data_IF_944086584196
#
_entry.id   IF_944086584196
#
_cell.length_a   1.000
_cell.length_b   1.000
_cell.length_c   1.000
_cell.angle_alpha   90.00
_cell.angle_beta   90.00
_cell.angle_gamma   90.00
#
_symmetry.space_group_name_H-M   'P 1'
#
loop_
_entity.id
_entity.type
_entity.pdbx_description
1 polymer ?
#
# COMPACT_ATOMS: atom_id res chain seq x y z
N UNK A 1 -17.45 11.79 -32.07
CA UNK A 1 -17.76 10.14 -32.14
C UNK A 1 -16.05 10.24 -30.82
N UNK A 2 -16.24 9.96 -29.59
CA UNK A 2 -15.22 9.99 -28.90
C UNK A 2 -15.27 8.61 -27.83
N UNK A 3 -14.74 7.84 -27.52
CA UNK A 3 -14.98 6.77 -27.02
C UNK A 3 -14.72 6.63 -25.70
N UNK A 4 -16.28 6.19 -25.02
CA UNK A 4 -16.55 5.41 -24.02
C UNK A 4 -15.73 4.58 -23.25
N UNK A 5 -14.49 5.09 -22.61
CA UNK A 5 -13.79 4.04 -21.30
C UNK A 5 -15.05 3.77 -20.43
N UNK A 6 -15.11 2.51 -20.39
CA UNK A 6 -16.38 1.64 -19.42
C UNK A 6 -15.05 0.88 -18.56
N UNK A 7 -14.69 1.49 -17.22
CA UNK A 7 -14.24 1.24 -16.04
C UNK A 7 -14.74 -0.23 -15.64
N UNK A 8 -14.21 -1.13 -15.87
CA UNK A 8 -15.47 -2.56 -15.03
C UNK A 8 -14.48 -2.82 -13.72
N UNK A 9 -14.81 -2.50 -12.55
CA UNK A 9 -14.71 -2.90 -11.54
C UNK A 9 -14.51 -4.42 -11.10
N UNK A 10 -13.56 -4.92 -11.11
CA UNK A 10 -13.77 -6.41 -10.73
C UNK A 10 -14.20 -6.56 -8.92
N UNK A 11 -14.93 -6.59 -8.71
CA UNK A 11 -15.76 -7.19 -7.34
C UNK A 11 -15.69 -8.35 -7.56
N UNK A 12 -14.28 -9.04 -6.38
CA UNK A 12 -14.26 -10.98 -6.08
C UNK A 12 -14.86 -10.68 -4.57
N UNK A 13 -15.79 -10.95 -5.06
CA UNK A 13 -16.39 -11.05 -3.58
C UNK A 13 -15.88 -13.27 -3.11
N UNK A 14 -15.36 -12.71 -2.09
CA UNK A 14 -15.05 -14.56 -1.27
C UNK A 14 -16.17 -14.60 -0.89
N UNK A 15 -16.40 -16.07 -1.16
CA UNK A 15 -17.34 -16.87 -0.20
C UNK A 15 -16.87 -17.86 0.93
N UNK A 16 -17.38 -17.98 2.04
CA UNK A 16 -16.78 -19.01 2.88
C UNK A 16 -17.14 -19.97 2.92
N UNK A 17 -16.16 -21.09 3.23
CA UNK A 17 -16.69 -22.54 3.56
C UNK A 17 -17.33 -23.54 3.04
N UNK A 18 -16.52 -24.32 2.89
CA UNK A 18 -17.55 -25.90 2.55
C UNK A 18 -16.24 -27.35 2.15
N UNK A 19 -16.29 -27.75 3.48
CA UNK A 19 -15.27 -29.31 3.32
C UNK A 19 -16.10 -30.31 3.34
N UNK A 20 -15.65 -31.20 1.98
CA UNK A 20 -15.06 -32.30 2.16
C UNK A 20 -14.77 -33.25 1.37
N UNK A 21 -13.53 -33.89 1.51
CA UNK A 21 -13.32 -35.62 1.01
C UNK A 21 -12.94 -35.81 -0.84
N UNK A 22 -11.71 -35.98 -0.65
CA UNK A 22 -10.78 -37.04 -1.73
C UNK A 22 -11.40 -38.20 -3.09
N UNK A 23 -11.00 -37.83 -4.11
CA UNK A 23 -10.51 -39.18 -4.47
C UNK A 23 -9.19 -38.96 -5.36
N UNK A 24 -8.41 -39.90 -5.13
CA UNK A 24 -7.35 -40.13 -6.14
C UNK A 24 -7.21 -40.15 -7.18
N UNK A 25 -6.86 -40.30 -8.08
CA UNK A 25 -6.63 -40.51 -9.66
C UNK A 25 -5.12 -40.25 -9.57
N UNK A 26 -4.45 -40.96 -10.11
CA UNK A 26 -2.64 -41.20 -11.06
C UNK A 26 -2.46 -40.18 -11.92
N UNK A 27 -1.19 -39.88 -11.91
CA UNK A 27 -0.73 -39.28 -13.01
C UNK A 27 0.37 -39.96 -13.36
N UNK A 28 0.13 -40.57 -14.74
CA UNK A 28 1.46 -41.21 -15.43
C UNK A 28 2.25 -40.22 -16.26
N UNK A 29 3.51 -40.29 -16.17
CA UNK A 29 4.83 -39.82 -17.16
C UNK A 29 4.55 -39.79 -18.37
N UNK A 30 4.93 -38.88 -19.28
CA UNK A 30 5.32 -38.18 -20.60
C UNK A 30 5.66 -37.58 -20.85
N UNK A 31 6.83 -37.62 -21.41
CA UNK A 31 7.97 -37.10 -21.28
C UNK A 31 8.08 -36.97 -23.08
N UNK A 32 7.85 -35.44 -23.95
CA UNK A 32 8.37 -35.09 -25.17
C UNK A 32 9.62 -34.02 -25.12
N UNK A 33 10.66 -33.86 -25.57
CA UNK A 33 11.72 -32.83 -26.30
C UNK A 33 11.11 -32.02 -27.36
N UNK A 34 11.68 -30.71 -27.56
CA UNK A 34 11.69 -30.27 -29.09
C UNK A 34 13.12 -29.89 -28.86
N UNK A 35 13.94 -29.64 -29.45
CA UNK A 35 15.52 -28.99 -29.38
C UNK A 35 14.98 -28.13 -30.31
N UNK A 36 15.78 -26.98 -30.16
CA UNK A 36 16.85 -26.41 -31.39
C UNK A 36 17.39 -24.88 -31.16
N UNK A 37 18.19 -24.72 -30.82
CA UNK A 37 19.18 -23.67 -31.43
C UNK A 37 18.92 -22.30 -31.87
N UNK A 38 19.80 -20.96 -31.07
CA UNK A 38 21.02 -20.09 -31.47
C UNK A 38 20.45 -18.87 -32.60
N UNK A 39 20.80 -17.91 -32.05
CA UNK A 39 21.40 -17.11 -32.78
C UNK A 39 21.99 -15.36 -32.20
N UNK A 40 23.12 -15.16 -31.61
CA UNK A 40 23.43 -14.05 -30.98
C UNK A 40 23.58 -13.14 -32.33
N UNK A 41 23.61 -11.77 -31.70
CA UNK A 41 24.12 -10.60 -32.66
C UNK A 41 24.66 -9.66 -31.72
N UNK A 42 26.18 -9.44 -31.69
CA UNK A 42 26.84 -8.23 -31.04
C UNK A 42 26.81 -7.53 -31.95
N UNK A 43 26.33 -6.23 -31.84
CA UNK A 43 27.32 -4.76 -32.14
C UNK A 43 27.66 -3.86 -31.04
N UNK A 44 29.09 -3.24 -30.89
CA UNK A 44 29.65 -2.20 -30.38
C UNK A 44 29.68 -0.57 -30.89
N UNK A 45 30.26 -0.09 -29.81
CA UNK A 45 30.66 1.31 -29.49
C UNK A 45 30.41 2.77 -30.37
N UNK A 46 30.56 3.62 -30.18
CA UNK A 46 30.89 4.64 -28.74
C UNK A 46 30.44 5.88 -28.85
N UNK A 47 31.14 6.11 -27.74
CA UNK A 47 31.68 7.68 -27.07
C UNK A 47 30.48 9.18 -27.37
N UNK A 48 30.15 9.70 -26.64
CA UNK A 48 30.14 10.93 -26.58
C UNK A 48 29.55 11.60 -25.16
N UNK A 49 30.52 12.51 -24.24
CA UNK A 49 29.78 13.81 -23.79
C UNK A 49 28.68 13.29 -22.21
N UNK A 50 29.16 13.85 -21.06
CA UNK A 50 29.09 13.87 -19.86
C UNK A 50 28.96 15.46 -20.27
N UNK A 51 27.77 16.17 -19.50
CA UNK A 51 27.04 17.62 -18.59
C UNK A 51 27.60 16.76 -17.33
N UNK A 52 27.67 17.47 -16.70
CA UNK A 52 27.89 17.28 -14.94
C UNK A 52 27.11 18.35 -14.32
N UNK A 53 25.89 17.79 -14.59
CA UNK A 53 25.27 19.13 -13.50
C UNK A 53 25.34 18.62 -11.99
N UNK A 54 25.78 19.24 -11.34
CA UNK A 54 26.75 19.29 -9.94
C UNK A 54 25.30 19.54 -9.18
N UNK A 55 23.96 18.66 -9.26
CA UNK A 55 23.12 19.22 -8.07
C UNK A 55 23.82 18.17 -6.80
N UNK A 56 23.77 18.84 -5.63
CA UNK A 56 24.11 18.00 -4.55
C UNK A 56 23.06 16.73 -4.48
N UNK A 57 23.65 15.83 -4.71
CA UNK A 57 23.54 14.47 -4.86
C UNK A 57 22.36 14.30 -3.08
N UNK A 58 21.07 14.33 -3.68
CA UNK A 58 20.45 13.88 -2.11
C UNK A 58 20.87 12.63 -1.83
N UNK A 59 20.99 12.56 -0.37
CA UNK A 59 21.77 11.71 0.85
C UNK A 59 20.58 10.69 0.27
N UNK A 60 21.44 9.81 0.25
CA UNK A 60 20.02 8.30 -0.49
C UNK A 60 19.41 8.06 0.67
N UNK A 61 18.13 7.82 0.91
CA UNK A 61 17.54 6.98 2.00
C UNK A 61 17.89 5.33 1.95
N UNK A 62 18.67 5.39 3.35
CA UNK A 62 19.45 4.30 3.91
C UNK A 62 17.82 3.24 4.25
N UNK A 63 17.31 2.77 3.71
CA UNK A 63 16.24 1.76 3.65
C UNK A 63 16.73 0.27 4.11
N UNK A 64 15.95 -0.27 5.07
CA UNK A 64 17.08 -1.53 5.37
C UNK A 64 16.94 -2.83 4.52
N UNK A 65 18.06 -3.69 4.86
CA UNK A 65 17.88 -4.72 4.00
C UNK A 65 17.02 -5.77 4.32
N UNK A 66 16.80 -6.55 3.40
CA UNK A 66 15.87 -7.64 3.94
C UNK A 66 16.10 -8.74 4.81
N UNK A 67 17.42 -8.83 4.97
CA UNK A 67 18.02 -9.65 6.56
C UNK A 67 17.25 -8.48 7.69
N UNK A 68 17.86 -7.36 7.90
CA UNK A 68 17.08 -6.53 8.23
C UNK A 68 15.97 -6.44 9.08
N UNK A 69 14.92 -6.54 7.34
CA UNK A 69 13.21 -6.68 7.82
C UNK A 69 13.18 -8.03 8.58
N UNK A 70 13.30 -8.77 8.02
CA UNK A 70 13.46 -10.24 8.46
C UNK A 70 13.51 -10.51 10.18
N UNK A 71 14.71 -9.54 10.14
CA UNK A 71 15.27 -9.92 11.99
C UNK A 71 14.08 -8.86 12.71
N UNK A 72 13.25 -7.94 12.18
CA UNK A 72 12.76 -7.19 13.34
C UNK A 72 11.51 -7.70 12.74
N UNK A 73 11.07 -8.55 11.96
CA UNK A 73 9.57 -9.15 11.38
C UNK A 73 9.50 -10.33 12.68
N UNK A 74 10.40 -11.42 12.53
CA UNK A 74 10.70 -12.35 13.67
C UNK A 74 10.70 -11.94 15.25
N UNK A 75 11.35 -10.80 15.28
CA UNK A 75 10.91 -9.86 16.76
C UNK A 75 9.40 -9.47 16.95
N UNK A 76 9.14 -8.87 16.03
CA UNK A 76 7.99 -8.09 16.54
C UNK A 76 6.53 -8.82 16.59
N UNK A 77 6.71 -9.64 15.73
CA UNK A 77 5.32 -11.18 15.31
C UNK A 77 5.64 -12.22 16.19
N UNK A 78 6.75 -12.35 17.39
CA UNK A 78 7.00 -12.94 18.08
C UNK A 78 6.02 -13.77 18.78
N UNK A 79 5.38 -14.82 19.01
CA UNK A 79 3.90 -15.22 19.71
C UNK A 79 2.36 -14.91 19.15
N UNK A 80 2.26 -14.42 18.32
CA UNK A 80 1.30 -14.79 17.07
C UNK A 80 1.44 -16.02 16.46
N UNK A 81 0.13 -16.58 15.99
CA UNK A 81 -0.45 -17.11 15.52
C UNK A 81 -0.35 -16.92 13.65
N UNK A 82 0.01 -18.12 13.04
CA UNK A 82 -0.26 -17.87 10.98
C UNK A 82 -1.05 -17.01 10.92
N UNK A 83 -2.76 -17.35 11.56
CA UNK A 83 -3.59 -16.94 11.12
C UNK A 83 -4.12 -15.38 11.47
N UNK A 84 -3.63 -15.04 12.59
CA UNK A 84 -3.10 -13.91 13.01
C UNK A 84 -1.90 -12.91 12.19
N UNK A 85 -1.33 -13.29 11.80
CA UNK A 85 0.09 -12.67 11.16
C UNK A 85 -0.31 -12.45 9.93
N UNK A 86 -1.14 -13.68 9.35
CA UNK A 86 -1.61 -13.24 8.04
C UNK A 86 -3.26 -11.99 7.90
N UNK A 87 -3.49 -11.83 8.99
CA UNK A 87 -4.96 -11.33 9.33
C UNK A 87 -3.82 -9.57 9.09
N UNK A 88 -2.86 -9.43 9.93
CA UNK A 88 -2.60 -8.31 10.35
C UNK A 88 -1.93 -7.74 8.49
N UNK A 89 -0.63 -9.06 8.17
CA UNK A 89 -0.55 -8.31 6.86
C UNK A 89 -1.30 -7.95 5.67
N UNK A 90 -2.49 -8.99 6.02
CA UNK A 90 -3.02 -8.62 4.46
C UNK A 90 -4.22 -7.34 5.04
N UNK A 91 -4.57 -7.04 5.75
CA UNK A 91 -5.63 -5.52 5.84
C UNK A 91 -4.64 -4.35 6.56
N UNK A 92 -3.21 -4.50 6.36
CA UNK A 92 -2.16 -3.44 6.53
C UNK A 92 -1.59 -3.09 4.67
N UNK A 93 -1.67 -4.52 4.31
CA UNK A 93 -1.31 -4.30 3.05
C UNK A 93 -2.82 -3.52 1.69
N UNK A 94 -3.79 -3.86 2.43
CA UNK A 94 -4.93 -3.40 1.69
C UNK A 94 -5.74 -1.61 1.95
N UNK A 95 -5.20 -1.46 3.03
CA UNK A 95 -5.21 -0.34 3.86
C UNK A 95 -3.59 0.56 2.95
N UNK A 96 -2.39 0.28 3.21
CA UNK A 96 -1.75 0.91 1.73
C UNK A 96 -2.06 1.01 0.77
N UNK A 97 -2.55 -0.03 0.10
CA UNK A 97 -2.82 0.11 -1.08
C UNK A 97 -4.49 1.24 -1.63
N UNK A 98 -4.72 1.14 -0.62
CA UNK A 98 -6.00 1.85 -0.72
C UNK A 98 -5.60 3.57 -0.70
N UNK A 99 -4.79 3.78 0.55
CA UNK A 99 -4.05 5.13 0.43
C UNK A 99 -3.12 5.77 -0.53
N UNK A 100 -2.38 4.32 -1.70
CA UNK A 100 -1.29 4.51 -2.48
C UNK A 100 -2.15 5.11 -3.26
N UNK A 101 -3.36 4.26 -3.73
CA UNK A 101 -4.62 4.47 -4.60
C UNK A 101 -5.20 5.94 -5.11
N UNK A 102 -5.53 6.37 -4.06
CA UNK A 102 -6.12 8.08 -3.32
C UNK A 102 -4.61 8.58 -3.99
N UNK A 103 -3.32 8.72 -3.31
CA UNK A 103 -2.43 9.23 -3.78
C UNK A 103 -1.96 9.77 -5.23
N UNK A 104 -1.70 8.16 -5.67
CA UNK A 104 -1.80 8.44 -7.00
C UNK A 104 -2.98 8.61 -8.10
N UNK A 105 -3.86 8.70 -8.23
CA UNK A 105 -4.35 8.41 -8.78
C UNK A 105 -5.33 9.81 -8.16
N UNK A 106 -5.59 10.52 -7.59
CA UNK A 106 -6.46 11.65 -7.00
C UNK A 106 -5.25 12.93 -6.38
N UNK A 107 -4.23 12.80 -6.11
CA UNK A 107 -3.73 13.32 -5.29
C UNK A 107 -3.67 13.73 -3.65
N UNK A 108 -4.18 12.62 -3.23
CA UNK A 108 -5.47 12.99 -1.97
C UNK A 108 -4.75 14.09 -0.69
N UNK A 109 -3.70 14.11 -0.76
CA UNK A 109 -2.87 15.15 0.19
C UNK A 109 -3.18 16.53 -0.29
N UNK A 110 -3.08 16.52 -1.44
CA UNK A 110 -2.97 17.96 -1.95
C UNK A 110 -4.47 18.30 -1.51
N UNK A 111 -5.14 17.80 -1.82
CA UNK A 111 -7.03 17.61 -1.44
C UNK A 111 -7.50 18.38 -0.28
N UNK A 112 -6.47 17.50 0.74
CA UNK A 112 -6.68 17.62 1.94
C UNK A 112 -5.96 18.66 2.53
N UNK A 113 -5.22 19.84 1.91
CA UNK A 113 -4.98 21.16 2.46
C UNK A 113 -5.22 21.83 2.70
N UNK A 114 -6.79 21.76 1.99
CA UNK A 114 -7.92 22.41 2.27
C UNK A 114 -8.73 21.99 3.30
N UNK A 115 -8.97 22.20 4.89
CA UNK A 115 -9.82 21.72 5.72
C UNK A 115 -11.13 21.48 5.56
N UNK A 116 -11.84 22.57 4.58
CA UNK A 116 -12.62 22.30 3.80
C UNK A 116 -13.29 21.25 2.54
N UNK A 117 -12.11 20.65 2.91
CA UNK A 117 -12.53 20.04 0.94
C UNK A 117 -13.58 18.64 1.02
N UNK A 118 -14.06 18.56 0.50
CA UNK A 118 -14.66 16.93 0.22
C UNK A 118 -14.49 15.85 -0.21
N UNK A 119 -12.87 15.73 0.35
CA UNK A 119 -11.97 15.01 0.51
C UNK A 119 -11.73 14.55 1.60
N UNK A 120 -11.86 14.98 2.82
CA UNK A 120 -12.04 14.21 3.77
C UNK A 120 -13.05 13.61 4.14
N UNK A 121 -14.25 13.19 3.24
CA UNK A 121 -15.15 12.47 4.07
C UNK A 121 -14.54 10.99 3.61
N UNK A 122 -13.34 11.14 2.83
CA UNK A 122 -12.54 9.67 2.87
C UNK A 122 -12.04 9.46 4.38
N UNK A 123 -11.99 10.10 5.36
CA UNK A 123 -11.67 9.71 6.76
C UNK A 123 -12.88 10.06 7.66
N UNK A 124 -13.94 10.96 7.09
CA UNK A 124 -14.91 10.86 8.31
C UNK A 124 -16.05 9.92 7.86
N UNK A 125 -16.52 9.40 6.51
CA UNK A 125 -17.65 8.69 6.36
C UNK A 125 -17.15 7.62 5.51
N UNK A 126 -17.87 6.48 5.51
CA UNK A 126 -17.82 5.30 4.77
C UNK A 126 -19.05 4.63 4.21
N UNK A 127 -19.08 4.35 3.13
CA UNK A 127 -19.84 3.83 2.01
C UNK A 127 -19.81 4.98 0.66
N UNK A 128 -20.72 5.06 0.05
CA UNK A 128 -20.92 5.99 -0.96
C UNK A 128 -20.95 7.41 -0.35
N UNK A 129 -19.56 8.21 -0.60
CA UNK A 129 -19.40 9.78 -0.43
C UNK A 129 -19.04 10.48 -1.57
N UNK A 130 -19.60 11.60 -0.87
CA UNK A 130 -19.54 12.82 -1.88
C UNK A 130 -17.95 13.26 -2.36
N UNK A 131 -17.13 13.50 -2.62
CA UNK A 131 -15.64 13.85 -2.81
C UNK A 131 -15.99 15.69 -3.69
N UNK A 132 -16.83 15.92 -4.37
CA UNK A 132 -16.69 16.94 -5.54
C UNK A 132 -18.43 17.29 -5.84
N UNK A 133 -18.18 18.12 -6.72
CA UNK A 133 -18.93 18.73 -7.58
C UNK A 133 -18.86 18.88 -8.92
N UNK A 134 -19.56 18.35 -10.08
CA UNK A 134 -19.66 18.49 -11.49
C UNK A 134 -20.27 20.30 -11.53
N UNK A 135 -20.04 20.91 -12.32
CA UNK A 135 -20.79 22.09 -12.97
C UNK A 135 -21.30 21.42 -14.56
N UNK A 136 -22.48 21.26 -14.79
CA UNK A 136 -23.04 21.10 -15.78
C UNK A 136 -23.73 21.70 -17.36
N UNK A 137 -23.50 22.04 -18.13
CA UNK A 137 -23.32 22.89 -19.13
C UNK A 137 -25.05 23.27 -19.13
N UNK A 138 -26.13 22.99 -18.45
CA UNK A 138 -27.74 23.33 -18.00
C UNK A 138 -27.50 24.37 -16.99
N UNK A 139 -26.40 24.25 -16.15
CA UNK A 139 -26.25 25.22 -14.96
C UNK A 139 -26.64 24.63 -13.77
N UNK A 140 -26.54 23.39 -14.24
CA UNK A 140 -26.92 22.40 -12.71
C UNK A 140 -25.47 21.68 -12.28
N UNK A 141 -26.22 20.85 -10.98
CA UNK A 141 -25.01 20.39 -10.84
C UNK A 141 -24.96 18.85 -10.37
N UNK A 142 -23.70 18.31 -10.37
CA UNK A 142 -24.00 16.66 -9.95
C UNK A 142 -22.78 15.81 -9.13
N UNK A 143 -23.38 15.65 -8.21
CA UNK A 143 -22.23 14.89 -7.21
C UNK A 143 -21.48 13.49 -8.08
N UNK A 144 -19.50 14.50 -7.58
CA UNK A 144 -18.76 13.30 -7.56
C UNK A 144 -18.68 12.38 -6.74
N UNK A 145 -18.96 11.21 -6.83
CA UNK A 145 -19.16 10.14 -5.64
C UNK A 145 -17.93 8.88 -5.87
N UNK A 146 -17.36 8.75 -4.72
CA UNK A 146 -16.39 7.67 -4.47
C UNK A 146 -17.33 6.70 -3.60
N UNK A 147 -16.57 5.38 -3.50
CA UNK A 147 -16.60 4.41 -2.62
C UNK A 147 -15.62 4.01 -1.24
N UNK A 148 -16.22 4.62 -0.12
CA UNK A 148 -14.83 4.30 0.69
C UNK A 148 -15.23 3.64 1.94
N UNK A 149 -14.32 2.49 2.26
CA UNK A 149 -14.63 1.31 2.46
C UNK A 149 -14.93 1.19 4.33
N UNK A 150 -13.82 2.75 5.07
CA UNK A 150 -13.68 2.65 6.18
C UNK A 150 -13.90 4.36 6.27
N UNK A 151 -14.98 4.50 7.26
CA UNK A 151 -14.31 6.13 8.02
C UNK A 151 -13.40 5.81 9.31
N UNK A 152 -12.75 6.54 9.56
CA UNK A 152 -12.14 6.76 11.07
C UNK A 152 -12.49 6.07 12.29
N UNK A 153 -13.61 5.54 12.62
CA UNK A 153 -14.17 5.03 13.55
C UNK A 153 -14.20 3.22 13.13
N UNK A 154 -14.45 2.93 12.21
CA UNK A 154 -14.27 1.75 11.00
C UNK A 154 -12.74 1.47 11.45
N UNK A 155 -11.68 1.88 10.47
CA UNK A 155 -10.20 2.00 10.44
C UNK A 155 -9.69 1.64 11.99
N UNK A 156 -10.10 2.68 13.06
CA UNK A 156 -9.75 2.54 14.66
C UNK A 156 -10.22 0.89 15.38
N UNK A 157 -11.32 0.31 14.50
CA UNK A 157 -12.13 -0.56 15.54
C UNK A 157 -11.16 -1.76 14.46
N UNK A 158 -10.33 -1.86 13.18
CA UNK A 158 -9.92 -3.12 12.78
C UNK A 158 -8.75 -3.11 12.61
N UNK A 159 -7.74 -1.50 13.51
CA UNK A 159 -6.72 -1.70 14.51
C UNK A 159 -6.46 -1.96 15.59
N UNK A 160 -7.34 -1.62 16.03
CA UNK A 160 -7.69 -2.43 17.56
C UNK A 160 -7.83 -3.92 17.69
N UNK A 161 -8.74 -4.30 16.77
CA UNK A 161 -8.99 -5.90 16.89
C UNK A 161 -7.81 -6.62 16.39
N UNK A 162 -6.74 -6.17 15.69
CA UNK A 162 -5.18 -6.76 15.09
C UNK A 162 -4.44 -6.44 16.46
N UNK A 163 -4.32 -5.45 17.07
CA UNK A 163 -3.39 -4.90 18.35
C UNK A 163 -4.02 -5.65 19.32
N UNK A 164 -4.97 -7.04 19.40
CA UNK A 164 -5.17 -7.74 20.63
C UNK A 164 -4.24 -9.00 20.57
N UNK A 165 -3.96 -9.45 19.28
CA UNK A 165 -2.77 -10.20 18.79
C UNK A 165 -1.44 -9.94 19.59
N UNK A 166 -1.53 -8.83 19.29
CA UNK A 166 0.20 -8.44 19.13
C UNK A 166 0.83 -8.70 20.76
N UNK A 167 1.87 -9.28 20.81
CA UNK A 167 2.45 -9.61 22.10
C UNK A 167 3.95 -8.63 22.70
N UNK A 168 4.20 -7.67 21.40
CA UNK A 168 5.32 -6.87 21.55
C UNK A 168 5.19 -5.55 21.35
N UNK A 169 5.98 -4.88 22.66
CA UNK A 169 5.77 -3.67 22.57
C UNK A 169 5.50 -2.66 21.57
N UNK A 170 6.65 -2.45 20.72
CA UNK A 170 6.76 -1.71 19.79
C UNK A 170 5.95 -1.72 18.44
N UNK A 171 5.75 -3.32 17.87
CA UNK A 171 4.63 -3.16 17.21
C UNK A 171 3.01 -2.85 17.50
N UNK A 172 2.50 -2.81 19.22
CA UNK A 172 1.98 -2.56 19.41
C UNK A 172 1.57 -0.80 19.07
N UNK A 173 2.84 -0.26 19.65
CA UNK A 173 2.90 0.97 19.85
C UNK A 173 2.65 1.74 18.84
N UNK A 174 3.41 0.92 17.66
CA UNK A 174 3.19 1.43 15.80
C UNK A 174 1.65 2.23 15.47
N UNK A 175 0.68 0.23 15.71
CA UNK A 175 -0.80 0.02 15.24
C UNK A 175 -1.39 1.37 16.29
N UNK A 176 -1.04 1.86 17.25
CA UNK A 176 -1.47 2.65 18.04
C UNK A 176 -1.15 3.89 17.87
N UNK A 177 0.04 4.24 16.95
CA UNK A 177 0.60 5.76 16.13
C UNK A 177 -0.59 5.63 14.85
N UNK A 178 -0.74 4.97 14.62
CA UNK A 178 -2.21 4.79 13.45
C UNK A 178 -3.38 5.00 13.88
N UNK A 179 -3.57 4.64 15.35
CA UNK A 179 -4.85 5.14 15.60
C UNK A 179 -5.29 6.57 15.81
N UNK A 180 -4.00 6.96 17.03
CA UNK A 180 -3.51 8.22 16.86
C UNK A 180 -3.75 9.01 15.99
N UNK A 181 -2.91 9.19 14.92
CA UNK A 181 -2.96 9.78 13.94
C UNK A 181 -4.56 9.93 12.58
N UNK A 182 -4.92 9.16 12.72
CA UNK A 182 -6.30 8.85 11.75
C UNK A 182 -7.22 9.44 12.91
N UNK A 183 -7.42 9.65 14.15
CA UNK A 183 -8.08 10.29 15.40
C UNK A 183 -7.96 11.48 14.60
N UNK A 184 -6.85 12.03 14.71
CA UNK A 184 -6.12 13.20 15.19
C UNK A 184 -6.39 14.28 13.51
N UNK A 185 -6.51 13.17 12.54
CA UNK A 185 -6.91 13.76 11.40
C UNK A 185 -8.50 14.17 10.77
N UNK A 186 -8.89 13.28 12.00
CA UNK A 186 -10.65 13.64 11.35
C UNK A 186 -11.16 14.03 12.34
N UNK A 187 -10.33 14.62 13.58
CA UNK A 187 -10.52 15.47 14.80
C UNK A 187 -10.53 17.03 14.44
N UNK A 188 -9.47 17.25 13.57
CA UNK A 188 -8.42 18.26 13.09
C UNK A 188 -8.72 18.63 11.46
N UNK A 189 -8.94 18.07 10.67
CA UNK A 189 -8.42 18.12 9.11
C UNK A 189 -7.07 18.81 9.19
N UNK A 190 -6.39 18.44 10.04
CA UNK A 190 -4.71 18.71 9.58
C UNK A 190 -3.85 17.09 8.63
N UNK A 191 -4.09 17.93 7.76
CA UNK A 191 -3.21 16.89 6.23
C UNK A 191 -2.22 16.10 6.92
N UNK A 192 -1.30 17.01 7.78
CA UNK A 192 -0.05 16.11 8.36
C UNK A 192 -0.26 14.52 8.82
N UNK A 193 -1.62 14.57 9.64
CA UNK A 193 -1.79 13.29 10.65
C UNK A 193 -2.57 12.48 9.59
N UNK A 194 -2.90 12.57 8.33
CA UNK A 194 -2.90 11.72 7.02
C UNK A 194 -2.24 11.21 6.13
N UNK A 195 -1.07 12.27 6.07
CA UNK A 195 0.32 11.82 5.65
C UNK A 195 1.05 10.84 6.27
N UNK A 196 1.02 11.42 7.74
CA UNK A 196 1.75 10.51 8.63
C UNK A 196 1.46 8.83 8.93
N UNK A 197 -0.13 9.01 9.16
CA UNK A 197 -0.39 7.91 9.11
C UNK A 197 -0.39 6.72 7.43
N UNK A 198 -0.33 7.60 6.38
CA UNK A 198 -0.43 6.74 5.39
C UNK A 198 1.27 6.66 5.31
N UNK A 199 2.85 7.41 5.96
CA UNK A 199 3.44 6.91 5.93
C UNK A 199 4.16 5.66 6.54
N UNK A 200 2.89 5.86 7.72
CA UNK A 200 2.90 4.37 9.27
C UNK A 200 2.68 3.25 7.87
N UNK A 201 1.37 3.45 7.39
CA UNK A 201 0.78 2.07 6.88
C UNK A 201 2.10 1.46 5.84
N UNK A 202 2.83 2.72 5.18
CA UNK A 202 3.61 2.44 3.44
C UNK A 202 4.94 1.30 4.43
N UNK A 203 5.41 1.97 5.48
CA UNK A 203 6.74 0.92 6.03
C UNK A 203 6.29 -0.02 6.66
N UNK A 204 5.21 -0.22 7.39
CA UNK A 204 4.80 -1.41 8.28
C UNK A 204 4.49 -2.54 7.02
N UNK A 205 3.47 -1.95 5.51
CA UNK A 205 3.39 -3.14 4.61
C UNK A 205 4.77 -3.34 4.09
N UNK A 206 5.29 -2.75 3.38
CA UNK A 206 7.10 -2.23 2.67
C UNK A 206 8.30 -2.78 3.66
N UNK A 207 8.83 -2.63 4.34
CA UNK A 207 9.55 -2.77 5.54
C UNK A 207 9.45 -3.15 6.28
N UNK A 208 7.81 -4.13 7.01
CA UNK A 208 7.88 -4.91 8.00
C UNK A 208 7.23 -6.25 7.63
N UNK A 209 6.30 -5.93 6.96
CA UNK A 209 5.34 -6.92 7.50
C UNK A 209 5.47 -7.74 5.84
N UNK A 210 5.80 -6.79 4.51
CA UNK A 210 6.74 -7.58 3.53
C UNK A 210 8.17 -6.89 3.28
N UNK A 211 8.49 -7.01 1.76
CA UNK A 211 9.93 -6.33 1.56
C UNK A 211 9.39 -5.99 0.37
N UNK A 212 8.92 -5.04 0.61
CA UNK A 212 8.14 -3.97 -0.87
C UNK A 212 9.14 -4.27 -2.38
N UNK A 213 10.74 -3.86 -1.96
CA UNK A 213 11.55 -3.59 -2.90
C UNK A 213 11.47 -5.31 -4.09
N UNK A 214 11.20 -6.43 -3.34
CA UNK A 214 11.18 -7.27 -4.22
C UNK A 214 10.38 -7.73 -4.02
N UNK A 215 9.21 -7.28 -3.33
CA UNK A 215 7.57 -7.94 -3.76
C UNK A 215 6.87 -6.80 -5.06
N UNK A 216 7.44 -5.67 -4.85
CA UNK A 216 6.75 -4.57 -6.13
C UNK A 216 7.50 -4.24 -6.63
N UNK A 217 8.73 -4.03 -6.40
CA UNK A 217 9.82 -3.53 -7.07
C UNK A 217 10.18 -4.17 -8.29
N UNK A 218 9.71 -5.50 -8.12
CA UNK A 218 9.85 -5.95 -9.78
C UNK A 218 8.61 -5.40 -11.00
N UNK A 219 7.85 -5.00 -10.12
CA UNK A 219 6.92 -4.39 -11.35
C UNK A 219 7.43 -2.69 -11.41
N UNK A 220 8.18 -2.20 -10.50
CA UNK A 220 8.63 -0.80 -11.04
C UNK A 220 9.86 -0.48 -11.61
N UNK A 221 10.09 0.94 -12.69
CA UNK A 221 11.24 0.91 -13.40
C UNK A 221 12.47 1.53 -12.11
N UNK A 222 11.95 1.81 -11.49
CA UNK A 222 12.77 2.54 -10.26
C UNK A 222 12.19 1.99 -9.12
N UNK A 223 12.93 1.64 -8.32
CA UNK A 223 12.54 0.91 -6.78
C UNK A 223 12.63 2.42 -5.75
N UNK A 224 13.50 3.05 -6.14
CA UNK A 224 13.60 4.62 -5.26
C UNK A 224 12.21 4.62 -5.01
N UNK A 225 11.17 4.74 -5.93
CA UNK A 225 9.53 4.81 -5.27
C UNK A 225 9.55 4.24 -4.29
N UNK A 226 9.28 2.77 -3.95
CA UNK A 226 9.32 2.22 -2.81
C UNK A 226 10.24 3.08 -1.25
N UNK A 227 11.56 3.35 -1.71
CA UNK A 227 11.97 4.02 -0.35
C UNK A 227 11.45 5.49 -0.01
N UNK A 228 10.77 5.94 -1.21
CA UNK A 228 10.39 7.41 -1.07
C UNK A 228 9.92 8.03 0.81
N UNK A 229 9.07 7.36 1.31
CA UNK A 229 8.35 7.26 2.25
C UNK A 229 8.77 6.86 3.81
N UNK A 230 9.97 6.12 3.37
CA UNK A 230 10.58 5.09 4.32
C UNK A 230 11.62 6.26 5.46
N UNK A 231 11.35 5.86 6.88
CA UNK A 231 11.56 6.63 8.08
C UNK A 231 10.39 6.85 9.62
N UNK A 232 9.53 5.70 9.00
CA UNK A 232 8.39 6.41 10.09
C UNK A 232 8.24 5.10 11.43
N UNK A 233 8.68 4.15 11.08
CA UNK A 233 8.72 3.07 12.00
C UNK A 233 9.64 3.44 13.03
N UNK A 234 9.55 3.19 14.38
CA UNK A 234 10.46 3.39 15.90
C UNK A 234 11.26 2.07 15.56
N UNK A 235 10.76 1.20 15.14
CA UNK A 235 12.24 0.10 15.18
C UNK A 235 13.35 0.34 14.44
N UNK A 236 13.23 1.09 13.44
CA UNK A 236 14.65 1.34 12.54
C UNK A 236 15.24 2.23 12.93
N UNK A 237 14.82 3.51 13.79
CA UNK A 237 15.88 3.96 14.47
C UNK A 237 17.02 3.41 15.43
N UNK A 238 18.11 3.76 14.87
CA UNK A 238 19.58 3.69 15.91
C UNK A 238 19.35 4.19 17.25
N UNK A 239 18.87 3.65 18.30
CA UNK A 239 18.98 3.95 19.54
C UNK A 239 20.34 4.13 20.31
#
# INVERSE_FOLDING_TARGET
>A
MKKSFIMLLFCMSFMLAGCSNKTDISKSAGKEDIDNTSQEQVVSGEDSSSVETDEPAAEAIQVPSKEQVLEAREKVLTGMSDEEIERLTTNIKDLNNTWEGLYFNSGIFKELEDPDSLYWNYIDDSGDIVIGYLQNEDGTTTEETAFNRFDADSFVALIQDMQKSVQNEELYDELELLVNEINAAHETHDVQHAVNMFHILHDMDYFLLRYGIEDVGKYLQDTSFVATYYGSLSMYEAR
#
